data_IF_223954057107
#
_entry.id   IF_223954057107
#
_cell.length_a   1.000
_cell.length_b   1.000
_cell.length_c   1.000
_cell.angle_alpha   90.00
_cell.angle_beta   90.00
_cell.angle_gamma   90.00
#
_symmetry.space_group_name_H-M   'P 1'
#
loop_
_entity.id
_entity.type
_entity.pdbx_description
1 polymer ?
#
# COMPACT_ATOMS: atom_id res chain seq x y z
N UNK A 1 -43.59 -6.90 -12.31
CA UNK A 1 -41.78 -6.87 -11.79
C UNK A 1 -40.92 -6.03 -12.68
N UNK A 2 -40.98 -4.91 -12.46
CA UNK A 2 -39.88 -3.67 -13.22
C UNK A 2 -38.69 -4.44 -14.26
N UNK A 3 -38.70 -3.70 -15.45
CA UNK A 3 -37.84 -4.38 -16.59
C UNK A 3 -36.50 -4.22 -15.52
N UNK A 4 -35.57 -3.42 -14.86
CA UNK A 4 -34.54 -3.42 -14.34
C UNK A 4 -34.73 -4.30 -13.33
N UNK A 5 -35.59 -4.87 -12.68
CA UNK A 5 -35.69 -6.22 -12.43
C UNK A 5 -35.19 -7.28 -12.72
N UNK A 6 -35.79 -8.02 -13.77
CA UNK A 6 -35.43 -8.41 -14.89
C UNK A 6 -34.31 -8.41 -15.16
N UNK A 7 -33.37 -7.50 -15.59
CA UNK A 7 -32.05 -7.34 -15.94
C UNK A 7 -31.58 -7.44 -15.02
N UNK A 8 -31.27 -7.40 -13.65
CA UNK A 8 -30.48 -7.78 -12.96
C UNK A 8 -30.63 -9.77 -12.42
N UNK A 9 -31.79 -10.13 -12.82
CA UNK A 9 -31.68 -10.89 -12.05
C UNK A 9 -31.25 -12.08 -13.23
N UNK A 10 -31.61 -11.95 -15.02
CA UNK A 10 -30.72 -12.15 -15.62
C UNK A 10 -29.78 -12.20 -15.68
N UNK A 11 -28.96 -11.31 -15.35
CA UNK A 11 -27.48 -11.60 -15.33
C UNK A 11 -27.04 -12.08 -13.98
N UNK A 12 -27.71 -12.32 -12.96
CA UNK A 12 -27.63 -13.37 -11.51
C UNK A 12 -27.56 -14.64 -11.98
N UNK A 13 -28.21 -14.77 -13.07
CA UNK A 13 -28.27 -16.09 -13.65
C UNK A 13 -27.32 -16.68 -14.05
N UNK A 14 -26.51 -15.74 -15.02
CA UNK A 14 -25.11 -16.22 -15.60
C UNK A 14 -24.04 -16.81 -14.55
N UNK A 15 -24.17 -16.99 -13.78
CA UNK A 15 -22.50 -17.10 -12.79
C UNK A 15 -21.56 -16.52 -12.83
N UNK A 16 -20.57 -16.71 -11.66
CA UNK A 16 -19.70 -15.93 -10.95
C UNK A 16 -18.58 -15.45 -11.93
N UNK A 17 -18.44 -14.53 -13.10
CA UNK A 17 -17.53 -14.39 -14.05
C UNK A 17 -17.54 -13.20 -13.66
N UNK A 18 -16.00 -12.23 -14.18
CA UNK A 18 -15.24 -11.09 -13.53
C UNK A 18 -16.11 -10.25 -14.46
N UNK A 19 -16.38 -10.69 -15.92
CA UNK A 19 -17.63 -9.95 -16.74
C UNK A 19 -19.16 -9.95 -15.99
N UNK A 20 -19.38 -10.74 -15.23
CA UNK A 20 -21.21 -10.50 -14.94
C UNK A 20 -20.75 -9.26 -13.95
N UNK A 21 -19.90 -9.21 -12.83
CA UNK A 21 -19.78 -8.15 -11.79
C UNK A 21 -19.33 -7.20 -12.77
N UNK A 22 -18.47 -6.57 -13.68
CA UNK A 22 -18.19 -5.70 -14.35
C UNK A 22 -19.95 -4.95 -15.42
N UNK A 23 -20.56 -6.27 -15.73
CA UNK A 23 -21.89 -5.81 -16.46
C UNK A 23 -22.77 -5.15 -15.25
N UNK A 24 -22.89 -5.71 -14.14
CA UNK A 24 -23.78 -5.07 -13.15
C UNK A 24 -23.28 -3.76 -12.23
N UNK A 25 -22.10 -3.61 -12.42
CA UNK A 25 -21.58 -2.58 -11.90
C UNK A 25 -21.96 -1.35 -13.05
N UNK A 26 -21.96 -1.66 -14.17
CA UNK A 26 -21.96 -0.41 -15.29
C UNK A 26 -23.68 -0.59 -15.43
N UNK A 27 -24.32 -1.12 -15.18
CA UNK A 27 -25.82 -1.49 -14.70
C UNK A 27 -26.28 -0.56 -13.56
N UNK A 28 -25.32 -0.54 -12.90
CA UNK A 28 -26.38 -0.13 -11.27
C UNK A 28 -25.12 1.69 -11.90
N UNK A 29 -24.74 1.37 -11.76
CA UNK A 29 -23.88 3.24 -12.37
C UNK A 29 -24.74 3.58 -13.31
N UNK A 30 -25.33 3.18 -14.55
CA UNK A 30 -26.08 3.95 -15.49
C UNK A 30 -27.69 4.39 -14.73
N UNK A 31 -28.01 3.14 -14.01
CA UNK A 31 -29.11 3.61 -13.33
C UNK A 31 -29.21 4.67 -11.98
N UNK A 32 -28.42 4.62 -11.36
CA UNK A 32 -28.19 5.99 -10.66
C UNK A 32 -28.13 7.11 -11.21
N UNK A 33 -27.33 6.98 -12.32
CA UNK A 33 -27.11 8.29 -13.55
C UNK A 33 -28.73 8.66 -13.67
N UNK A 34 -29.26 7.64 -14.53
CA UNK A 34 -31.07 7.55 -14.88
C UNK A 34 -31.69 8.36 -13.78
N UNK A 35 -31.67 7.94 -12.38
CA UNK A 35 -32.08 8.38 -11.62
C UNK A 35 -32.15 9.83 -11.28
N UNK A 36 -30.96 10.44 -11.14
CA UNK A 36 -30.20 11.47 -10.54
C UNK A 36 -30.71 12.47 -11.37
N UNK A 37 -31.02 12.44 -12.89
CA UNK A 37 -30.93 13.16 -13.92
C UNK A 37 -32.22 13.44 -14.05
N UNK A 38 -33.43 12.44 -13.46
CA UNK A 38 -34.86 12.26 -13.12
C UNK A 38 -35.62 13.42 -11.98
N UNK A 39 -34.37 13.41 -11.09
CA UNK A 39 -34.96 14.19 -10.17
C UNK A 39 -33.91 15.93 -10.24
N UNK A 40 -33.27 15.96 -11.35
CA UNK A 40 -32.66 17.28 -12.06
C UNK A 40 -33.69 17.85 -13.09
N UNK A 41 -34.11 16.69 -13.65
CA UNK A 41 -35.28 17.61 -14.62
C UNK A 41 -36.67 17.48 -14.21
N UNK A 42 -36.92 16.88 -13.14
CA UNK A 42 -38.58 16.67 -12.51
C UNK A 42 -39.35 16.17 -13.82
N UNK A 43 -38.60 15.22 -14.74
CA UNK A 43 -39.18 14.61 -15.58
C UNK A 43 -38.56 13.06 -15.77
N UNK A 44 -39.22 11.98 -15.76
CA UNK A 44 -39.02 10.78 -16.20
C UNK A 44 -38.54 10.83 -17.73
N UNK A 45 -37.16 9.85 -18.23
CA UNK A 45 -37.21 9.25 -19.90
C UNK A 45 -38.95 9.86 -20.50
N UNK A 46 -38.26 10.43 -21.87
CA UNK A 46 -39.22 10.51 -22.79
C UNK A 46 -40.68 11.47 -21.89
N UNK A 47 -40.90 11.67 -20.38
CA UNK A 47 -42.11 12.09 -20.01
C UNK A 47 -42.97 13.30 -20.32
N UNK A 48 -43.98 13.41 -21.12
CA UNK A 48 -44.43 15.09 -21.28
C UNK A 48 -45.01 15.54 -20.07
N UNK A 49 -44.06 16.09 -19.76
CA UNK A 49 -44.16 16.79 -18.11
C UNK A 49 -44.69 18.13 -18.52
N UNK A 50 -45.56 19.15 -18.53
CA UNK A 50 -45.63 20.66 -18.59
C UNK A 50 -44.36 21.48 -17.74
N UNK A 51 -44.22 20.90 -16.27
CA UNK A 51 -43.88 21.29 -14.70
C UNK A 51 -41.89 21.00 -14.94
N UNK A 52 -41.55 20.25 -16.50
CA UNK A 52 -40.28 19.95 -16.66
C UNK A 52 -39.37 21.06 -16.27
N UNK A 53 -37.73 21.29 -15.47
CA UNK A 53 -37.05 22.03 -15.06
C UNK A 53 -35.91 22.29 -16.20
N UNK A 54 -35.60 21.21 -16.52
CA UNK A 54 -34.64 20.71 -17.25
C UNK A 54 -34.91 19.50 -18.43
N UNK A 55 -33.73 19.39 -19.42
CA UNK A 55 -33.81 18.33 -20.42
C UNK A 55 -32.99 17.76 -20.73
N UNK A 56 -32.79 16.50 -21.15
CA UNK A 56 -31.62 15.52 -21.58
C UNK A 56 -31.43 16.03 -22.99
N UNK A 57 -29.51 15.56 -23.25
CA UNK A 57 -29.30 16.23 -24.50
C UNK A 57 -28.40 15.53 -24.98
N UNK A 58 -28.81 13.96 -24.91
CA UNK A 58 -27.98 12.52 -25.64
C UNK A 58 -26.92 12.60 -24.42
N UNK A 59 -25.68 11.67 -24.56
CA UNK A 59 -24.82 11.17 -23.82
C UNK A 59 -23.38 11.64 -23.88
N UNK A 60 -22.25 11.55 -23.16
CA UNK A 60 -21.08 11.65 -23.44
C UNK A 60 -20.70 9.91 -23.29
N UNK A 61 -19.57 9.36 -23.50
CA UNK A 61 -19.01 8.54 -23.33
C UNK A 61 -17.65 8.69 -22.11
N UNK A 62 -17.60 8.01 -21.31
CA UNK A 62 -16.25 7.53 -20.43
C UNK A 62 -15.98 6.66 -19.71
N UNK A 63 -14.61 5.83 -19.86
CA UNK A 63 -14.48 4.78 -19.22
C UNK A 63 -14.14 5.08 -17.61
N UNK A 64 -14.51 3.92 -16.58
CA UNK A 64 -14.54 4.07 -15.47
C UNK A 64 -13.88 2.99 -14.95
N UNK A 65 -12.84 3.27 -14.51
CA UNK A 65 -11.72 1.78 -14.40
C UNK A 65 -11.95 1.60 -12.37
N UNK A 66 -12.22 0.36 -12.23
CA UNK A 66 -12.92 -0.57 -11.01
C UNK A 66 -12.14 -1.40 -10.59
N UNK A 67 -12.08 -2.21 -9.58
CA UNK A 67 -11.95 -3.45 -8.80
C UNK A 67 -12.75 -4.38 -9.85
N UNK A 68 -13.95 -3.91 -10.51
CA UNK A 68 -14.26 -5.22 -11.66
C UNK A 68 -13.95 -5.01 -12.63
N UNK A 69 -12.80 -4.33 -13.18
CA UNK A 69 -12.39 -3.71 -14.39
C UNK A 69 -13.10 -2.60 -15.26
N UNK A 70 -12.81 -2.38 -16.36
CA UNK A 70 -12.79 -1.16 -16.99
C UNK A 70 -14.17 -1.17 -17.25
N UNK A 71 -15.43 0.14 -16.83
CA UNK A 71 -16.58 0.07 -17.35
C UNK A 71 -16.79 1.06 -18.39
N UNK A 72 -17.59 1.21 -19.30
CA UNK A 72 -17.62 2.00 -20.25
C UNK A 72 -19.43 2.47 -20.40
N UNK A 73 -18.80 3.96 -19.48
CA UNK A 73 -20.70 4.76 -18.88
C UNK A 73 -20.70 5.75 -20.36
N UNK A 74 -22.37 5.64 -20.24
CA UNK A 74 -22.87 6.85 -20.89
C UNK A 74 -23.69 7.60 -20.12
N UNK A 75 -22.80 9.07 -19.57
CA UNK A 75 -22.96 9.58 -19.12
C UNK A 75 -23.79 10.98 -19.19
N UNK A 76 -25.14 11.12 -18.58
CA UNK A 76 -26.41 11.76 -19.53
C UNK A 76 -25.75 13.31 -20.04
N UNK A 77 -26.07 14.01 -20.41
CA UNK A 77 -26.09 15.91 -20.40
C UNK A 77 -27.08 15.91 -20.44
N UNK A 78 -27.26 17.56 -20.09
CA UNK A 78 -28.17 18.17 -19.47
C UNK A 78 -28.07 19.42 -20.54
N UNK A 79 -29.54 20.05 -21.25
CA UNK A 79 -29.41 21.11 -21.74
C UNK A 79 -29.10 22.31 -21.29
N UNK A 80 -29.33 22.43 -19.98
CA UNK A 80 -29.07 23.79 -19.15
C UNK A 80 -28.04 22.77 -18.14
N UNK A 81 -26.69 23.32 -17.70
CA UNK A 81 -25.51 23.29 -16.84
C UNK A 81 -24.98 21.72 -17.67
N UNK A 82 -24.06 21.23 -15.81
CA UNK A 82 -23.08 20.20 -16.48
C UNK A 82 -23.52 19.11 -15.30
N UNK A 83 -23.67 17.72 -15.56
CA UNK A 83 -23.93 16.68 -15.11
C UNK A 83 -22.69 15.81 -14.61
N UNK A 84 -22.06 15.69 -13.70
CA UNK A 84 -21.28 14.66 -12.87
C UNK A 84 -21.73 13.90 -12.29
N UNK A 85 -21.58 12.44 -11.93
CA UNK A 85 -22.43 11.70 -11.04
C UNK A 85 -21.33 11.51 -9.71
N UNK A 86 -21.79 11.63 -8.07
CA UNK A 86 -20.72 11.85 -6.97
C UNK A 86 -19.78 10.77 -7.18
N UNK A 87 -20.10 9.26 -7.61
CA UNK A 87 -19.06 8.75 -7.39
C UNK A 87 -17.78 8.61 -8.47
N UNK A 88 -18.30 9.37 -9.61
CA UNK A 88 -17.18 9.82 -10.55
C UNK A 88 -16.05 10.89 -10.54
N UNK A 89 -15.25 11.06 -9.91
CA UNK A 89 -14.18 12.57 -9.97
C UNK A 89 -13.65 12.95 -11.44
N UNK A 90 -13.99 13.94 -11.29
CA UNK A 90 -13.19 14.96 -12.44
C UNK A 90 -12.30 14.79 -12.96
N UNK A 91 -12.01 14.23 -13.98
CA UNK A 91 -10.07 14.23 -14.91
C UNK A 91 -9.90 13.06 -14.04
N UNK A 92 -9.80 11.76 -13.21
CA UNK A 92 -9.99 10.62 -13.31
C UNK A 92 -10.82 9.75 -13.34
N UNK A 93 -10.21 7.93 -14.29
CA UNK A 93 -10.92 7.52 -14.51
C UNK A 93 -10.50 5.97 -13.73
N UNK A 94 -10.49 6.38 -12.69
CA UNK A 94 -9.68 5.26 -11.92
C UNK A 94 -10.59 5.74 -10.04
N UNK A 95 -11.66 4.40 -10.26
CA UNK A 95 -12.14 4.85 -8.51
C UNK A 95 -11.19 4.97 -7.42
N UNK A 96 -11.93 5.25 -6.14
CA UNK A 96 -10.95 5.90 -5.01
C UNK A 96 -10.20 4.91 -4.23
N UNK A 97 -11.12 3.63 -4.26
CA UNK A 97 -10.73 2.69 -3.59
C UNK A 97 -9.16 2.24 -4.62
N UNK A 98 -9.19 2.20 -6.21
CA UNK A 98 -8.17 1.75 -6.65
C UNK A 98 -7.33 2.81 -6.68
N UNK A 99 -7.54 3.66 -6.44
CA UNK A 99 -6.17 5.28 -6.33
C UNK A 99 -5.30 4.69 -4.92
N UNK A 100 -5.88 4.29 -3.65
CA UNK A 100 -5.85 3.94 -2.46
C UNK A 100 -4.41 2.55 -2.97
N UNK A 101 -5.07 1.36 -3.35
CA UNK A 101 -4.34 0.43 -3.44
C UNK A 101 -3.16 0.45 -4.47
N UNK A 102 -3.10 1.68 -5.49
CA UNK A 102 -1.83 2.01 -6.10
C UNK A 102 -1.05 2.98 -5.64
N UNK A 103 -1.77 3.77 -4.63
CA UNK A 103 -0.88 4.41 -3.33
C UNK A 103 -0.39 3.70 -2.55
N UNK A 104 -0.40 2.79 -2.00
CA UNK A 104 0.16 1.96 -0.89
C UNK A 104 1.23 0.57 -1.71
N UNK A 105 0.57 0.42 -2.63
CA UNK A 105 1.38 -0.65 -3.31
C UNK A 105 3.17 0.24 -3.59
N UNK A 106 2.87 1.67 -3.93
CA UNK A 106 3.92 2.31 -4.37
C UNK A 106 4.62 2.82 -3.11
N UNK A 107 3.88 2.83 -2.04
CA UNK A 107 4.77 3.27 -0.57
C UNK A 107 5.24 2.35 0.00
N UNK A 108 4.90 0.46 -0.38
CA UNK A 108 5.33 -0.51 -0.24
C UNK A 108 6.87 -0.77 -1.50
N UNK A 109 7.40 -0.03 -2.09
CA UNK A 109 8.50 -0.04 -2.77
C UNK A 109 7.84 -0.64 -4.29
N UNK A 110 6.97 -1.00 -4.44
CA UNK A 110 6.41 -1.82 -5.94
C UNK A 110 6.88 -1.08 -6.88
N UNK A 111 7.49 -1.07 -7.77
CA UNK A 111 7.70 -0.78 -8.75
C UNK A 111 6.81 -0.32 -9.97
N UNK A 112 6.73 1.50 -10.89
CA UNK A 112 5.31 1.78 -11.91
C UNK A 112 4.87 0.83 -12.31
N UNK A 113 5.88 -0.52 -12.94
CA UNK A 113 5.70 -1.60 -13.74
C UNK A 113 4.96 -2.44 -13.29
N UNK A 114 4.98 -3.15 -11.74
CA UNK A 114 4.83 -4.15 -11.45
C UNK A 114 3.55 -3.64 -11.04
N UNK A 115 3.03 -2.47 -10.29
CA UNK A 115 1.85 -1.74 -9.90
C UNK A 115 0.80 -1.94 -11.62
N UNK A 116 1.33 -1.41 -12.74
CA UNK A 116 0.77 -1.81 -14.10
C UNK A 116 0.41 -3.13 -14.73
N UNK A 117 1.41 -4.53 -14.37
CA UNK A 117 1.09 -5.39 -14.54
C UNK A 117 0.23 -5.70 -13.22
N UNK A 118 -0.48 -5.60 -11.97
CA UNK A 118 -1.31 -5.77 -11.03
C UNK A 118 -2.69 -5.42 -11.51
N UNK A 119 -2.51 -4.03 -11.88
CA UNK A 119 -3.69 -3.27 -12.00
C UNK A 119 -4.11 -4.38 -14.03
N UNK A 120 -3.15 -4.52 -14.94
CA UNK A 120 -3.91 -5.49 -16.06
C UNK A 120 -4.32 -6.70 -15.15
N UNK A 121 -3.75 -7.46 -14.56
CA UNK A 121 -4.44 -8.65 -13.80
C UNK A 121 -5.92 -8.70 -12.98
N UNK A 122 -6.21 -7.79 -12.52
CA UNK A 122 -7.49 -7.12 -12.35
C UNK A 122 -8.24 -6.72 -13.16
N UNK A 123 -8.42 -7.14 -14.86
CA UNK A 123 -9.07 -6.71 -15.93
C UNK A 123 -9.11 -5.08 -16.08
N UNK A 124 -8.16 -4.49 -15.90
CA UNK A 124 -8.16 -3.15 -16.37
C UNK A 124 -7.04 -2.95 -17.70
N UNK A 125 -7.32 -1.69 -18.07
CA UNK A 125 -6.37 -1.64 -19.35
C UNK A 125 -5.00 -1.19 -18.91
N UNK A 126 -4.28 -1.92 -17.73
CA UNK A 126 -3.93 -0.98 -17.11
C UNK A 126 -3.25 0.60 -16.63
N UNK A 127 -2.13 0.88 -16.15
CA UNK A 127 -1.70 2.07 -15.42
C UNK A 127 -0.31 2.41 -15.81
N UNK A 128 -0.52 3.87 -16.47
CA UNK A 128 0.57 4.16 -17.05
C UNK A 128 2.39 4.84 -16.19
N UNK A 129 2.84 4.78 -15.90
CA UNK A 129 3.99 5.53 -14.95
C UNK A 129 3.70 6.65 -14.58
N UNK A 130 2.91 7.49 -15.65
CA UNK A 130 2.69 9.24 -15.43
C UNK A 130 1.31 9.00 -14.84
N UNK A 131 0.06 8.22 -14.91
CA UNK A 131 -0.57 7.81 -13.58
C UNK A 131 -0.03 7.61 -12.38
N UNK A 132 0.10 6.23 -12.30
CA UNK A 132 0.60 6.34 -10.98
C UNK A 132 1.20 7.28 -10.41
N UNK A 133 2.59 8.12 -10.99
CA UNK A 133 2.96 9.39 -10.44
C UNK A 133 1.61 10.38 -10.09
N UNK A 134 0.95 10.88 -10.57
CA UNK A 134 -0.04 11.44 -10.50
C UNK A 134 -1.07 11.30 -9.34
N UNK A 135 -1.08 9.95 -9.28
CA UNK A 135 -1.89 9.43 -8.41
C UNK A 135 -1.22 9.53 -6.99
N UNK A 136 -0.20 9.12 -7.04
CA UNK A 136 0.51 9.81 -5.91
C UNK A 136 0.89 11.13 -5.68
N UNK A 137 0.51 11.79 -6.38
CA UNK A 137 0.57 13.31 -6.10
C UNK A 137 -0.13 14.06 -4.82
N UNK A 138 -0.71 13.07 -4.30
CA UNK A 138 -1.29 13.26 -2.96
C UNK A 138 -0.72 13.25 -1.63
N UNK A 139 0.18 12.09 -2.28
CA UNK A 139 0.91 11.99 -0.77
C UNK A 139 2.09 13.02 -0.78
N UNK A 140 2.65 13.76 -2.18
CA UNK A 140 3.67 14.96 -1.77
C UNK A 140 2.64 16.06 -0.92
N UNK A 141 2.06 16.57 -0.68
CA UNK A 141 1.03 17.12 0.30
C UNK A 141 1.09 16.60 1.74
N UNK A 142 1.05 15.06 2.37
CA UNK A 142 1.15 14.49 3.19
C UNK A 142 2.88 14.68 3.67
N UNK A 143 3.75 14.34 2.72
CA UNK A 143 5.33 14.44 2.73
C UNK A 143 5.57 15.58 3.32
N UNK A 144 5.31 17.01 2.22
CA UNK A 144 5.37 17.97 2.62
C UNK A 144 5.23 18.30 3.64
N UNK A 145 4.02 18.24 4.32
CA UNK A 145 3.45 19.01 5.56
C UNK A 145 3.96 17.98 6.75
N UNK A 146 4.50 16.47 6.82
CA UNK A 146 5.60 16.19 7.45
C UNK A 146 6.87 16.37 7.50
N UNK A 147 7.35 16.80 6.36
CA UNK A 147 8.67 17.67 6.63
C UNK A 147 8.25 18.75 6.87
N UNK A 148 7.74 19.93 7.03
CA UNK A 148 7.42 21.53 7.43
C UNK A 148 6.76 21.20 8.95
N UNK A 149 6.73 19.95 9.59
CA UNK A 149 5.59 20.27 11.29
C UNK A 149 6.93 20.36 12.06
N UNK A 150 6.75 21.64 13.16
CA UNK A 150 7.22 21.76 13.95
C UNK A 150 7.91 20.15 14.82
N UNK A 151 9.16 20.47 15.33
CA UNK A 151 9.41 19.26 16.42
C UNK A 151 9.44 19.79 17.61
N UNK A 152 8.70 19.65 18.30
CA UNK A 152 8.41 20.17 19.38
C UNK A 152 9.04 19.02 20.55
N UNK A 153 8.95 19.47 22.01
CA UNK A 153 9.97 18.75 23.16
C UNK A 153 10.75 18.65 23.42
N UNK A 154 10.95 17.84 24.43
CA UNK A 154 12.53 17.19 24.64
C UNK A 154 13.78 15.65 23.64
N UNK A 155 14.45 15.77 23.17
CA UNK A 155 14.72 14.99 22.55
C UNK A 155 16.23 14.51 23.15
N UNK A 156 16.67 13.85 24.24
CA UNK A 156 17.78 13.63 25.27
C UNK A 156 18.35 12.56 24.10
N UNK A 157 18.13 12.00 22.74
CA UNK A 157 19.06 11.21 22.10
C UNK A 157 18.48 11.31 20.72
N UNK A 158 19.67 11.66 19.74
CA UNK A 158 19.41 11.66 18.87
C UNK A 158 20.34 10.87 17.73
N UNK A 159 20.11 9.88 16.70
CA UNK A 159 20.93 9.00 16.26
C UNK A 159 20.86 10.03 14.85
N UNK A 160 21.43 9.69 13.60
CA UNK A 160 21.59 10.29 12.23
C UNK A 160 22.24 9.50 11.52
N UNK A 161 21.55 9.02 10.28
CA UNK A 161 22.08 7.66 9.74
C UNK A 161 22.05 8.51 8.32
N UNK A 162 23.28 8.13 7.57
CA UNK A 162 22.78 8.46 5.89
C UNK A 162 22.89 7.26 5.20
N UNK A 163 22.16 7.55 3.93
CA UNK A 163 22.23 6.30 2.78
C UNK A 163 22.05 6.84 1.64
N UNK A 164 23.07 6.14 0.72
CA UNK A 164 23.10 6.82 -0.09
C UNK A 164 22.76 6.69 -1.36
N UNK A 165 21.60 6.93 -2.40
CA UNK A 165 20.46 7.40 -3.67
C UNK A 165 21.47 7.16 -4.68
N UNK A 166 21.07 6.84 -6.16
CA UNK A 166 21.49 7.17 -7.32
C UNK A 166 20.08 8.23 -7.16
N UNK A 167 20.34 9.26 -7.26
CA UNK A 167 19.58 10.83 -8.73
C UNK A 167 20.04 11.36 -10.01
N UNK A 168 19.27 11.56 -10.67
CA UNK A 168 19.49 12.33 -11.93
C UNK A 168 19.53 13.27 -11.81
N UNK A 169 20.54 14.48 -11.73
CA UNK A 169 20.71 15.71 -11.44
C UNK A 169 21.20 16.29 -12.23
N UNK A 170 20.59 17.09 -13.42
CA UNK A 170 21.55 17.91 -14.52
C UNK A 170 22.22 16.65 -15.88
N UNK A 171 21.15 15.90 -15.70
CA UNK A 171 21.59 14.56 -16.78
C UNK A 171 22.37 13.47 -16.73
N UNK A 172 23.28 13.66 -15.49
CA UNK A 172 24.10 12.53 -14.71
C UNK A 172 23.69 12.24 -13.61
N UNK A 173 24.01 10.69 -13.57
CA UNK A 173 23.49 9.70 -12.76
C UNK A 173 25.08 10.17 -11.27
N UNK A 174 24.23 10.92 -10.16
CA UNK A 174 24.84 11.16 -8.85
C UNK A 174 24.69 9.98 -7.61
N UNK A 175 25.37 10.30 -6.59
CA UNK A 175 25.79 9.88 -5.60
C UNK A 175 24.52 10.72 -4.73
N UNK A 176 23.55 10.81 -4.12
CA UNK A 176 22.91 11.55 -3.00
C UNK A 176 22.45 10.93 -2.03
N UNK A 177 23.14 11.80 -0.55
CA UNK A 177 23.42 11.46 0.68
C UNK A 177 21.55 11.84 1.21
N UNK A 178 20.66 10.43 1.48
CA UNK A 178 19.57 10.83 2.16
C UNK A 178 19.93 10.58 3.40
N UNK A 179 19.43 11.71 4.49
CA UNK A 179 19.95 11.81 5.65
C UNK A 179 18.99 11.54 6.67
N UNK A 180 18.79 10.64 7.12
CA UNK A 180 17.61 10.04 8.66
C UNK A 180 18.05 10.66 9.63
N UNK A 181 17.06 11.35 10.75
CA UNK A 181 17.51 11.60 11.49
C UNK A 181 16.19 10.86 12.67
N UNK A 182 16.53 9.97 13.54
CA UNK A 182 15.88 9.07 14.68
C UNK A 182 15.91 10.01 15.88
N UNK A 183 14.80 10.37 16.62
CA UNK A 183 14.83 11.00 17.87
C UNK A 183 14.20 9.99 19.22
N UNK A 184 14.40 9.98 20.33
CA UNK A 184 13.68 9.76 21.55
C UNK A 184 13.47 10.43 22.56
N UNK A 185 12.24 10.56 22.55
CA UNK A 185 11.69 11.77 23.13
C UNK A 185 11.29 11.46 24.42
N UNK A 186 10.83 12.31 25.07
CA UNK A 186 10.75 11.85 26.61
C UNK A 186 9.66 11.64 27.55
N UNK A 187 8.55 11.14 26.42
CA UNK A 187 7.51 10.30 26.86
C UNK A 187 7.50 9.35 27.68
N UNK A 188 6.86 9.51 28.95
CA UNK A 188 6.89 8.79 30.19
C UNK A 188 5.92 7.31 29.92
N UNK A 189 5.45 7.80 29.09
CA UNK A 189 4.38 6.11 29.22
C UNK A 189 5.78 5.08 28.52
N UNK A 190 6.87 5.40 28.11
CA UNK A 190 8.00 4.03 27.57
C UNK A 190 9.04 4.48 28.71
N UNK A 191 8.99 4.65 29.71
CA UNK A 191 10.15 4.84 31.01
C UNK A 191 9.30 4.87 32.44
N UNK A 192 8.16 5.17 32.24
CA UNK A 192 7.69 5.12 33.94
C UNK A 192 5.98 4.10 33.57
N UNK A 193 6.38 2.93 34.54
CA UNK A 193 5.65 2.25 34.66
C UNK A 193 3.95 2.46 35.47
N UNK A 194 4.12 3.60 35.94
CA UNK A 194 2.79 4.12 36.39
C UNK A 194 2.28 4.58 35.19
N UNK A 195 3.06 5.73 34.75
CA UNK A 195 2.26 6.07 33.36
C UNK A 195 2.00 5.04 32.15
N UNK A 196 2.76 4.40 32.44
CA UNK A 196 2.42 2.57 31.20
C UNK A 196 1.23 2.68 31.32
N UNK A 197 0.63 2.28 32.93
CA UNK A 197 -0.30 1.40 33.32
C UNK A 197 -1.79 2.25 33.31
N UNK A 198 -1.53 3.99 33.59
CA UNK A 198 -2.36 4.45 33.46
C UNK A 198 -2.68 4.98 32.02
N UNK A 199 -1.63 4.87 30.98
CA UNK A 199 -1.94 4.74 29.16
C UNK A 199 -2.78 3.96 29.15
N UNK A 200 -3.15 2.46 29.99
CA UNK A 200 -3.65 1.69 29.99
C UNK A 200 -2.58 0.26 29.21
N UNK A 201 -1.37 0.64 29.36
CA UNK A 201 -0.52 -0.81 29.30
C UNK A 201 -0.18 -1.56 30.41
N UNK A 202 0.08 -3.03 30.10
CA UNK A 202 0.28 -3.80 31.56
C UNK A 202 1.70 -3.89 31.95
N UNK A 203 2.74 -3.06 30.99
CA UNK A 203 3.78 -2.87 31.29
C UNK A 203 4.16 -1.75 30.39
N UNK A 204 5.43 -1.38 30.51
CA UNK A 204 6.53 -1.09 29.77
C UNK A 204 6.51 -0.88 28.38
N UNK A 205 6.10 -0.39 27.35
CA UNK A 205 5.93 -0.94 26.00
C UNK A 205 7.26 -0.66 25.26
N UNK A 206 7.58 -2.32 24.56
CA UNK A 206 8.99 -2.10 23.98
C UNK A 206 8.87 -1.28 22.33
N UNK A 207 9.91 -0.40 22.29
CA UNK A 207 10.00 0.40 20.70
C UNK A 207 9.77 -0.75 19.53
N UNK A 208 9.29 -0.37 18.54
CA UNK A 208 8.54 -1.32 17.00
C UNK A 208 10.02 -2.03 16.75
N UNK A 209 11.47 -2.25 16.59
CA UNK A 209 12.25 -2.40 16.68
C UNK A 209 12.88 -3.32 17.44
N UNK A 210 12.18 -3.58 18.59
CA UNK A 210 13.07 -3.94 20.16
C UNK A 210 13.20 -5.48 19.82
N UNK A 211 12.38 -6.62 19.29
CA UNK A 211 12.26 -7.81 18.57
C UNK A 211 13.59 -8.04 17.65
N UNK A 212 14.25 -7.36 17.11
CA UNK A 212 14.98 -7.74 16.22
C UNK A 212 16.42 -7.55 17.46
N UNK A 213 15.77 -6.75 18.68
CA UNK A 213 17.31 -6.84 19.19
C UNK A 213 17.46 -8.03 20.24
N UNK A 214 16.15 -8.59 20.52
CA UNK A 214 16.20 -9.70 20.77
C UNK A 214 16.67 -11.00 20.33
N UNK A 215 15.93 -11.12 18.92
CA UNK A 215 16.47 -12.12 17.87
C UNK A 215 17.85 -11.97 17.75
N UNK A 216 18.71 -10.86 17.92
CA UNK A 216 20.29 -11.08 17.73
C UNK A 216 21.18 -11.18 19.40
N UNK A 217 20.40 -11.34 20.26
CA UNK A 217 20.61 -11.24 21.86
C UNK A 217 20.42 -12.75 21.89
N UNK A 218 21.67 -13.34 21.32
CA UNK A 218 21.58 -14.93 21.46
C UNK A 218 23.28 -14.96 21.24
N UNK A 219 24.03 -16.07 21.76
CA UNK A 219 25.52 -15.94 21.82
C UNK A 219 26.10 -16.24 20.38
N UNK A 220 25.43 -16.68 19.07
CA UNK A 220 26.08 -16.21 18.26
C UNK A 220 24.62 -16.28 17.21
N UNK A 221 24.62 -15.11 16.86
CA UNK A 221 23.26 -14.33 16.44
C UNK A 221 23.54 -14.92 14.61
N UNK A 222 24.94 -15.31 14.12
CA UNK A 222 25.29 -15.44 12.63
C UNK A 222 25.45 -16.78 12.69
N UNK A 223 25.40 -17.50 13.98
CA UNK A 223 25.81 -19.18 13.10
C UNK A 223 25.15 -19.98 11.99
N UNK A 224 23.99 -19.14 11.71
CA UNK A 224 23.50 -19.64 10.42
C UNK A 224 24.05 -19.82 9.14
N UNK A 225 24.78 -18.20 8.68
CA UNK A 225 25.94 -17.91 7.97
C UNK A 225 26.95 -18.58 8.04
N UNK A 226 27.72 -19.16 8.78
CA UNK A 226 28.50 -20.30 8.95
C UNK A 226 27.94 -21.80 9.19
N UNK A 227 26.94 -21.78 9.31
CA UNK A 227 26.67 -23.32 8.89
C UNK A 227 26.61 -23.71 7.46
N UNK A 228 26.03 -22.39 6.74
CA UNK A 228 26.27 -22.01 5.28
C UNK A 228 27.50 -21.89 4.24
N UNK A 229 28.52 -21.84 5.10
CA UNK A 229 30.02 -21.63 4.99
C UNK A 229 30.33 -20.09 4.68
N UNK A 230 29.30 -19.23 4.65
CA UNK A 230 28.87 -17.75 4.26
C UNK A 230 30.41 -17.06 5.37
N UNK A 231 31.47 -16.59 4.71
CA UNK A 231 32.10 -15.23 5.79
C UNK A 231 31.01 -14.35 6.46
N UNK A 232 31.07 -13.82 7.29
CA UNK A 232 30.19 -12.87 7.75
C UNK A 232 30.63 -11.24 7.22
N UNK A 233 31.99 -11.33 6.69
CA UNK A 233 32.57 -10.26 6.38
C UNK A 233 31.98 -10.35 4.92
N UNK A 234 31.38 -10.86 4.50
CA UNK A 234 31.14 -10.75 2.84
C UNK A 234 29.18 -10.38 2.40
N UNK A 235 29.03 -10.16 4.22
CA UNK A 235 27.63 -9.95 4.12
C UNK A 235 27.18 -8.58 4.50
N UNK A 236 26.31 -8.19 3.63
CA UNK A 236 25.32 -7.06 4.60
C UNK A 236 24.24 -7.27 4.77
N UNK A 237 23.15 -6.47 5.51
CA UNK A 237 22.06 -6.22 5.84
C UNK A 237 21.70 -5.69 4.54
N UNK A 238 20.54 -5.87 4.24
CA UNK A 238 19.97 -6.29 3.15
C UNK A 238 18.33 -5.37 3.06
N UNK A 239 17.70 -5.89 3.89
CA UNK A 239 16.30 -5.59 4.00
C UNK A 239 15.58 -6.34 5.59
N UNK A 240 14.83 -5.63 6.17
CA UNK A 240 14.45 -6.14 7.46
C UNK A 240 12.67 -5.39 7.26
N UNK A 241 11.96 -6.28 7.61
CA UNK A 241 10.55 -6.45 7.62
C UNK A 241 10.16 -6.85 8.83
N UNK A 242 8.82 -6.21 9.73
CA UNK A 242 8.82 -6.89 10.97
C UNK A 242 6.88 -6.32 10.70
N UNK A 243 6.22 -7.37 10.98
CA UNK A 243 4.83 -7.83 10.93
C UNK A 243 4.40 -7.98 12.81
N UNK A 244 3.82 -7.18 13.41
CA UNK A 244 3.44 -6.91 14.59
C UNK A 244 1.43 -7.21 14.89
N UNK A 245 1.52 -8.63 15.49
CA UNK A 245 0.22 -9.09 15.81
C UNK A 245 -0.20 -8.77 17.46
N UNK A 246 0.59 -7.86 18.18
CA UNK A 246 0.42 -7.71 19.62
C UNK A 246 1.20 -6.56 20.15
N UNK A 247 1.02 -5.90 20.65
CA UNK A 247 2.22 -4.81 21.47
C UNK A 247 2.96 -5.73 22.12
N UNK A 248 4.49 -5.25 22.43
CA UNK A 248 5.52 -5.87 23.19
C UNK A 248 5.79 -4.85 24.65
N UNK A 249 5.74 -5.74 25.48
CA UNK A 249 6.03 -4.91 26.62
C UNK A 249 7.12 -5.67 27.87
N UNK A 250 7.61 -4.38 28.33
CA UNK A 250 8.43 -5.05 29.37
C UNK A 250 7.99 -6.51 30.30
N UNK A 251 8.96 -7.37 30.65
CA UNK A 251 8.53 -8.39 31.62
C UNK A 251 7.70 -9.35 30.34
N UNK A 252 7.27 -9.34 28.90
CA UNK A 252 7.29 -10.43 28.60
C UNK A 252 8.08 -11.09 28.43
N UNK A 253 7.98 -13.06 27.79
CA UNK A 253 8.76 -13.82 27.38
C UNK A 253 8.61 -14.31 26.10
N UNK A 254 9.52 -13.93 25.53
CA UNK A 254 9.72 -15.10 24.01
C UNK A 254 10.22 -15.30 23.40
N UNK A 255 9.59 -16.97 22.75
CA UNK A 255 10.20 -17.71 21.80
C UNK A 255 10.16 -17.61 20.06
N UNK A 256 11.53 -17.21 20.48
CA UNK A 256 11.98 -17.20 18.64
C UNK A 256 11.95 -18.87 17.92
N UNK A 257 11.35 -18.79 16.71
CA UNK A 257 11.43 -19.41 15.79
C UNK A 257 11.77 -19.53 14.52
N UNK A 258 13.18 -19.90 13.87
CA UNK A 258 13.67 -19.17 12.87
C UNK A 258 13.96 -20.05 11.83
N UNK A 259 13.55 -19.58 9.95
CA UNK A 259 13.78 -20.52 9.13
C UNK A 259 14.44 -19.66 8.36
N UNK A 260 15.43 -20.82 6.79
CA UNK A 260 15.81 -20.03 5.66
C UNK A 260 14.76 -20.02 5.11
N UNK A 261 13.75 -18.99 4.61
CA UNK A 261 12.48 -19.26 3.81
C UNK A 261 13.30 -19.30 2.55
N UNK A 262 14.42 -18.53 1.77
CA UNK A 262 14.30 -18.63 0.33
C UNK A 262 15.64 -18.32 -0.03
N UNK A 263 16.54 -18.80 -0.56
CA UNK A 263 17.69 -18.45 -0.98
C UNK A 263 18.12 -17.98 -2.68
N UNK A 264 18.34 -17.16 -3.14
CA UNK A 264 18.43 -16.98 -4.75
C UNK A 264 19.31 -15.73 -4.97
N UNK A 265 19.94 -16.24 -6.56
CA UNK A 265 21.01 -14.94 -6.67
C UNK A 265 20.63 -14.16 -7.81
N UNK A 266 21.09 -12.77 -7.94
CA UNK A 266 21.31 -11.64 -8.78
C UNK A 266 22.76 -11.59 -9.22
N UNK A 267 22.38 -10.76 -10.35
CA UNK A 267 24.17 -10.57 -11.47
C UNK A 267 25.25 -11.72 -11.23
N UNK A 268 24.48 -12.69 -12.07
CA UNK A 268 24.90 -13.50 -12.37
C UNK A 268 25.92 -14.40 -11.60
N UNK A 269 25.30 -14.56 -9.94
CA UNK A 269 25.95 -15.54 -8.74
C UNK A 269 26.94 -14.87 -8.08
N UNK A 270 26.93 -12.93 -8.37
CA UNK A 270 28.03 -12.45 -8.05
C UNK A 270 27.28 -11.64 -6.56
N UNK A 271 25.92 -12.13 -6.23
CA UNK A 271 25.13 -11.38 -5.35
C UNK A 271 24.43 -12.84 -4.64
N UNK A 272 24.53 -13.39 -3.92
CA UNK A 272 23.46 -14.10 -3.16
C UNK A 272 22.63 -13.55 -2.28
N UNK A 273 21.06 -13.65 -2.35
CA UNK A 273 20.42 -13.39 -1.22
C UNK A 273 19.79 -14.57 -0.22
N UNK A 274 20.04 -14.43 1.13
CA UNK A 274 19.00 -15.55 2.24
C UNK A 274 17.89 -14.66 2.75
N UNK A 275 17.30 -15.31 2.65
CA UNK A 275 16.27 -14.68 3.42
C UNK A 275 15.53 -15.40 4.89
N UNK A 276 16.06 -15.01 6.06
CA UNK A 276 15.18 -15.74 7.13
C UNK A 276 13.90 -14.96 7.37
N UNK A 277 13.37 -15.57 8.07
CA UNK A 277 11.31 -15.92 8.70
C UNK A 277 12.00 -16.15 10.19
N UNK A 278 11.64 -15.33 10.99
CA UNK A 278 11.27 -15.74 12.26
C UNK A 278 9.96 -15.20 12.85
N UNK A 279 9.32 -16.12 13.25
CA UNK A 279 8.45 -16.17 14.23
C UNK A 279 8.45 -15.93 15.96
N UNK A 280 7.79 -14.84 16.63
CA UNK A 280 7.84 -14.80 18.25
C UNK A 280 6.60 -15.01 18.31
N UNK A 281 6.94 -15.99 19.67
CA UNK A 281 5.60 -16.01 20.15
C UNK A 281 5.61 -15.51 21.80
N UNK A 282 4.74 -15.11 22.37
CA UNK A 282 5.01 -14.49 23.68
C UNK A 282 5.00 -16.54 24.71
N UNK A 283 4.94 -15.91 26.62
CA UNK A 283 4.70 -17.22 27.06
C UNK A 283 3.40 -17.55 26.97
N UNK A 284 2.07 -17.32 26.77
CA UNK A 284 1.09 -17.96 26.57
C UNK A 284 0.79 -18.68 25.06
N UNK A 285 1.73 -18.75 23.91
CA UNK A 285 1.94 -19.11 22.70
C UNK A 285 1.08 -18.03 21.79
N UNK A 286 1.00 -16.78 22.09
CA UNK A 286 0.12 -16.45 21.39
C UNK A 286 1.25 -15.31 20.24
N UNK A 287 0.80 -15.66 19.07
CA UNK A 287 1.77 -15.21 17.70
C UNK A 287 1.76 -13.51 18.11
N UNK A 288 3.29 -13.37 18.44
CA UNK A 288 3.00 -11.48 18.73
C UNK A 288 3.72 -10.78 17.58
N UNK A 289 4.59 -11.68 16.84
CA UNK A 289 5.56 -10.91 15.41
C UNK A 289 5.96 -11.84 14.59
N UNK A 290 5.57 -11.71 13.38
CA UNK A 290 6.70 -11.98 12.35
C UNK A 290 7.75 -11.05 11.81
N UNK A 291 9.32 -11.54 11.87
CA UNK A 291 10.31 -10.96 11.05
C UNK A 291 10.73 -11.96 9.92
N UNK A 292 11.13 -10.72 9.06
CA UNK A 292 11.55 -11.04 7.68
C UNK A 292 13.38 -10.24 7.80
N UNK A 293 13.98 -11.08 7.34
CA UNK A 293 15.38 -10.70 7.10
C UNK A 293 15.98 -10.94 5.90
N UNK A 294 16.59 -9.88 5.23
CA UNK A 294 17.69 -10.27 3.69
C UNK A 294 18.97 -10.13 4.08
N UNK A 295 19.32 -10.83 3.54
CA UNK A 295 20.65 -11.13 3.72
C UNK A 295 21.24 -10.97 2.46
N UNK A 296 22.40 -10.30 2.26
CA UNK A 296 22.91 -10.32 1.08
C UNK A 296 24.62 -10.67 1.00
N UNK A 297 25.04 -11.88 0.56
CA UNK A 297 26.40 -12.22 0.77
C UNK A 297 27.03 -11.70 -1.17
N UNK A 298 28.06 -11.48 -0.44
CA UNK A 298 28.96 -10.60 -1.89
C UNK A 298 29.68 -12.36 -2.28
N UNK A 299 29.51 -12.64 -3.36
CA UNK A 299 30.56 -13.61 -3.37
C UNK A 299 32.03 -13.24 -4.63
N UNK A 300 32.88 -12.88 -3.51
CA UNK A 300 34.14 -11.99 -4.09
C UNK A 300 34.94 -13.01 -5.10
N UNK A 301 35.03 -14.37 -5.50
CA UNK A 301 35.08 -15.07 -6.73
C UNK A 301 34.45 -14.74 -8.02
N UNK A 302 33.27 -14.40 -8.22
CA UNK A 302 32.29 -14.22 -9.72
C UNK A 302 32.49 -13.24 -9.94
N UNK A 303 33.89 -12.48 -10.06
CA UNK A 303 34.67 -11.80 -11.33
C UNK A 303 35.56 -11.76 -12.26
N UNK A 304 35.64 -13.60 -12.78
CA UNK A 304 36.36 -13.89 -13.47
C UNK A 304 35.88 -15.24 -14.48
N UNK A 305 34.84 -14.73 -15.31
CA UNK A 305 34.70 -15.41 -16.90
C UNK A 305 33.53 -14.25 -17.57
#
# INVERSE_FOLDING_TARGET
MTTATMALTELAEKGADVDMLRQMVQFMAQRLMELDVEVRCGAAYDEKNPARLNSRNGYRERTWDTRAGSVELKIPKLRCGSYLPEFLEPRRTAEKALTAVIQEAYVQGISTRSVDELVKALGMSGVSKRQVSRLCGELDEKVGAFLSRPIEGDWPYLWVDATYVKTREAGRIVSVAVIVAVGVNTDPVFRDETAARAAGHPGLPAPPTFTFCLDMNVPDPFAYLADMGVPVQNVLHGEQQFDYHAPVHAGDTFTYRSKIADIYDKKGGALEFVVKETRVENQHAALVAELRAVVVVRNLAGGQA
#
